data_IF_665011358423
#
_entry.id   IF_665011358423
#
_cell.length_a   1.000
_cell.length_b   1.000
_cell.length_c   1.000
_cell.angle_alpha   90.00
_cell.angle_beta   90.00
_cell.angle_gamma   90.00
#
_symmetry.space_group_name_H-M   'P 1'
#
loop_
_entity.id
_entity.type
_entity.pdbx_description
1 polymer ?
#
# COMPACT_ATOMS: atom_id res chain seq x y z
N UNK A 1 42.46 7.79 -17.64
CA UNK A 1 41.92 7.07 -16.67
C UNK A 1 41.01 7.02 -16.46
N UNK A 2 39.95 7.08 -17.44
CA UNK A 2 38.59 7.20 -17.33
C UNK A 2 37.73 7.05 -16.01
N UNK A 3 37.28 8.30 -15.74
CA UNK A 3 35.82 8.68 -14.37
C UNK A 3 34.60 7.72 -14.99
N UNK A 4 34.81 6.59 -14.68
CA UNK A 4 33.66 5.56 -14.94
C UNK A 4 32.88 5.42 -13.13
N UNK A 5 32.23 6.63 -13.48
CA UNK A 5 31.03 7.35 -12.32
C UNK A 5 30.01 6.20 -13.21
N UNK A 6 29.94 5.19 -12.37
CA UNK A 6 28.36 4.15 -12.53
C UNK A 6 27.29 4.57 -12.79
N UNK A 7 26.90 4.88 -13.41
CA UNK A 7 25.36 5.64 -13.56
C UNK A 7 24.52 4.91 -12.51
N UNK A 8 24.36 5.49 -11.44
CA UNK A 8 23.58 5.22 -10.15
C UNK A 8 22.36 4.67 -10.68
N UNK A 9 22.16 3.73 -11.14
CA UNK A 9 20.11 3.19 -11.43
C UNK A 9 19.39 3.59 -9.97
N UNK A 10 18.59 4.60 -10.41
CA UNK A 10 17.69 5.70 -9.73
C UNK A 10 16.79 3.82 -9.43
N UNK A 11 17.14 3.89 -7.61
CA UNK A 11 15.91 2.86 -7.30
C UNK A 11 14.72 3.16 -7.15
N UNK A 12 14.16 2.50 -8.07
CA UNK A 12 12.72 3.03 -8.00
C UNK A 12 11.89 2.08 -7.06
N UNK A 13 11.02 3.15 -6.58
CA UNK A 13 10.54 3.00 -4.98
C UNK A 13 8.57 2.98 -5.75
N UNK A 14 7.69 1.94 -5.14
CA UNK A 14 6.87 1.57 -5.35
C UNK A 14 5.84 1.92 -4.06
N UNK A 15 4.87 3.12 -4.09
CA UNK A 15 4.23 3.01 -2.64
C UNK A 15 2.83 2.95 -3.08
N UNK A 16 2.07 2.03 -1.72
CA UNK A 16 0.92 1.59 -2.25
C UNK A 16 0.04 1.85 -0.96
N UNK A 17 -0.52 3.18 -1.36
CA UNK A 17 -1.69 4.06 -0.48
C UNK A 17 -2.74 2.42 0.13
N UNK A 18 -2.83 2.13 1.31
CA UNK A 18 -4.28 1.67 1.17
C UNK A 18 -4.94 2.09 2.65
N UNK A 19 -6.05 1.50 3.12
CA UNK A 19 -6.79 1.54 4.22
C UNK A 19 -6.80 0.27 5.03
N UNK A 20 -6.58 0.31 6.49
CA UNK A 20 -7.34 -1.16 6.62
C UNK A 20 -8.93 -1.70 6.87
N UNK A 21 -8.99 -2.85 6.30
CA UNK A 21 -10.49 -3.19 6.33
C UNK A 21 -11.56 -3.15 6.98
N UNK A 22 -11.63 -1.85 7.76
CA UNK A 22 -12.64 -2.27 9.27
C UNK A 22 -14.22 -2.29 8.56
N UNK A 23 -15.17 -2.73 8.84
CA UNK A 23 -16.43 -2.85 8.45
C UNK A 23 -17.04 -1.10 8.76
N UNK A 24 -17.65 -0.27 8.47
CA UNK A 24 -17.72 1.01 8.80
C UNK A 24 -17.09 2.11 7.81
N UNK A 25 -15.60 1.71 8.09
CA UNK A 25 -15.04 2.75 7.80
C UNK A 25 -14.21 2.71 6.21
N UNK A 26 -14.60 1.40 5.74
CA UNK A 26 -14.02 1.79 4.10
C UNK A 26 -15.20 1.75 3.24
N UNK A 27 -14.69 1.91 1.54
CA UNK A 27 -15.41 1.65 0.62
C UNK A 27 -17.04 2.28 1.06
N UNK A 28 -17.01 3.12 2.23
CA UNK A 28 -18.69 3.42 2.12
C UNK A 28 -19.44 3.67 1.65
N UNK A 29 -19.22 4.32 0.49
CA UNK A 29 -19.83 4.66 -1.14
C UNK A 29 -20.68 3.25 -1.25
N UNK A 30 -20.08 1.51 -1.12
CA UNK A 30 -20.92 1.00 -1.15
C UNK A 30 -21.13 0.18 -0.60
N UNK A 31 -21.23 0.76 0.68
CA UNK A 31 -22.00 -0.03 1.79
C UNK A 31 -23.51 -0.34 1.22
N UNK A 32 -24.49 0.61 0.51
CA UNK A 32 -26.00 0.48 0.35
C UNK A 32 -26.30 -0.59 -0.48
N UNK A 33 -24.95 -1.25 -1.17
CA UNK A 33 -25.37 -1.95 -1.82
C UNK A 33 -24.54 -3.32 -1.47
N UNK A 34 -23.65 -3.66 -0.33
CA UNK A 34 -22.70 -4.62 0.21
C UNK A 34 -23.07 -4.82 1.41
N UNK A 35 -23.55 -3.84 2.25
CA UNK A 35 -23.69 -3.93 3.70
C UNK A 35 -21.91 -3.15 3.69
N UNK A 36 -22.01 -3.14 5.62
CA UNK A 36 -20.24 -2.55 5.88
C UNK A 36 -19.52 -3.61 5.86
N UNK A 37 -19.82 -4.79 6.03
CA UNK A 37 -18.83 -6.13 6.29
C UNK A 37 -18.52 -6.34 4.82
N UNK A 38 -19.38 -6.58 3.69
CA UNK A 38 -19.45 -6.54 2.08
C UNK A 38 -18.22 -4.83 1.71
N UNK A 39 -18.26 -4.21 2.14
CA UNK A 39 -17.30 -2.99 1.62
C UNK A 39 -16.11 -3.20 2.07
N UNK A 40 -16.01 -3.65 3.36
CA UNK A 40 -15.02 -4.05 4.13
C UNK A 40 -13.88 -5.15 3.38
N UNK A 41 -14.58 -6.45 2.92
CA UNK A 41 -14.44 -7.63 1.89
C UNK A 41 -13.80 -6.85 0.86
N UNK A 42 -14.70 -6.07 -0.06
CA UNK A 42 -14.27 -5.70 -0.85
C UNK A 42 -12.67 -4.60 -0.92
N UNK A 43 -12.40 -3.90 0.46
CA UNK A 43 -11.32 -3.03 0.23
C UNK A 43 -9.93 -4.31 0.81
N UNK A 44 -10.60 -5.35 1.21
CA UNK A 44 -9.50 -6.18 1.38
C UNK A 44 -8.57 -7.26 0.07
N UNK A 45 -10.23 -6.99 -0.93
CA UNK A 45 -10.06 -8.05 -1.88
C UNK A 45 -8.80 -7.07 -2.90
N UNK A 46 -9.27 -5.71 -3.34
CA UNK A 46 -8.61 -4.76 -3.96
C UNK A 46 -7.24 -4.63 -3.59
N UNK A 47 -7.04 -4.76 -1.99
CA UNK A 47 -5.69 -4.31 -2.04
C UNK A 47 -5.01 -5.57 -2.10
N UNK A 48 -4.98 -6.58 -1.90
CA UNK A 48 -4.58 -7.79 -2.09
C UNK A 48 -4.51 -8.41 -3.27
N UNK A 49 -5.06 -7.95 -4.22
CA UNK A 49 -5.23 -8.01 -5.59
C UNK A 49 -3.85 -7.57 -5.92
N UNK A 50 -3.93 -5.70 -5.16
CA UNK A 50 -3.31 -4.80 -6.04
C UNK A 50 -1.57 -5.26 -5.24
N UNK A 51 -1.17 -5.85 -4.32
CA UNK A 51 -0.19 -6.28 -3.68
C UNK A 51 0.50 -7.70 -4.16
N UNK A 52 -0.42 -8.34 -4.76
CA UNK A 52 -0.13 -9.48 -5.81
C UNK A 52 0.64 -9.13 -6.76
N UNK A 53 -0.03 -7.76 -8.01
CA UNK A 53 0.74 -7.49 -8.79
C UNK A 53 1.82 -6.44 -8.55
N UNK A 54 1.81 -6.28 -7.26
CA UNK A 54 3.52 -5.51 -6.81
C UNK A 54 4.43 -6.43 -6.59
N UNK A 55 3.94 -7.25 -5.87
CA UNK A 55 4.92 -8.69 -6.04
C UNK A 55 5.42 -9.20 -7.63
N UNK A 56 4.43 -9.26 -8.19
CA UNK A 56 5.09 -10.17 -9.01
C UNK A 56 6.37 -8.82 -10.07
N UNK A 57 5.71 -7.55 -10.61
CA UNK A 57 6.63 -6.41 -10.33
C UNK A 57 7.88 -6.78 -10.08
N UNK A 58 7.95 -6.37 -8.65
CA UNK A 58 9.20 -6.30 -7.97
C UNK A 58 9.91 -7.95 -8.15
N UNK A 59 9.10 -8.79 -8.84
CA UNK A 59 10.56 -10.15 -9.02
C UNK A 59 10.57 -9.84 -10.68
N UNK A 60 10.10 -9.24 -11.16
CA UNK A 60 10.60 -8.84 -12.67
C UNK A 60 11.60 -7.85 -12.64
N UNK A 61 12.12 -6.62 -11.82
CA UNK A 61 12.92 -5.52 -11.79
C UNK A 61 13.17 -5.01 -10.32
N UNK A 62 14.74 -4.74 -9.99
CA UNK A 62 15.05 -3.84 -8.91
C UNK A 62 13.75 -2.79 -8.60
N UNK A 63 13.46 -3.33 -7.58
CA UNK A 63 11.95 -2.07 -7.42
C UNK A 63 11.68 -2.44 -5.63
N UNK A 64 12.04 -1.64 -4.65
CA UNK A 64 11.45 -0.94 -3.18
C UNK A 64 9.84 -0.92 -3.45
N UNK A 65 9.62 -1.59 -2.46
CA UNK A 65 8.32 -1.82 -1.77
C UNK A 65 7.90 -1.22 -0.89
N UNK A 66 6.55 0.02 -0.60
CA UNK A 66 6.14 0.28 0.92
C UNK A 66 4.66 0.07 1.11
N UNK A 67 4.01 -0.29 1.95
CA UNK A 67 2.72 -0.16 1.96
C UNK A 67 2.68 1.22 3.09
N UNK A 68 1.83 1.96 2.42
CA UNK A 68 1.25 3.63 3.61
C UNK A 68 0.01 3.02 3.94
N UNK A 69 -0.28 2.88 4.90
CA UNK A 69 -1.87 2.40 5.93
C UNK A 69 -2.56 3.78 6.50
N UNK A 70 -3.84 3.69 6.15
CA UNK A 70 -4.44 4.50 7.16
C UNK A 70 -5.40 3.38 7.95
N UNK A 71 -6.12 4.33 9.69
CA UNK A 71 -6.70 2.76 10.23
C UNK A 71 -6.07 1.56 10.79
N UNK A 72 -6.28 0.84 11.21
CA UNK A 72 -6.07 -0.17 12.31
C UNK A 72 -4.71 0.16 12.65
N UNK A 73 -3.64 -0.91 12.53
CA UNK A 73 -2.03 -0.90 13.43
C UNK A 73 -1.31 -1.39 12.61
N UNK A 74 0.06 -0.95 12.87
CA UNK A 74 0.92 -1.83 11.79
C UNK A 74 0.59 -3.48 11.98
N UNK A 75 0.52 -3.97 13.41
CA UNK A 75 0.20 -5.89 13.99
C UNK A 75 -1.36 -6.37 12.72
N UNK A 76 -1.76 -5.35 12.77
CA UNK A 76 -3.16 -5.48 12.11
C UNK A 76 -2.78 -5.99 10.53
N UNK A 77 -2.38 -5.07 10.02
CA UNK A 77 -1.43 -5.17 8.95
C UNK A 77 -0.75 -6.45 8.54
N UNK A 78 0.32 -6.53 9.64
CA UNK A 78 1.37 -7.95 9.62
C UNK A 78 0.41 -8.91 9.36
N UNK A 79 -0.73 -9.31 10.39
CA UNK A 79 -1.78 -10.00 10.66
C UNK A 79 -2.14 -10.52 9.30
N UNK A 80 -2.68 -9.60 8.73
CA UNK A 80 -3.56 -9.45 7.37
C UNK A 80 -2.82 -9.76 5.75
N UNK A 81 -1.98 -8.78 5.60
CA UNK A 81 -1.06 -8.84 4.43
C UNK A 81 0.47 -9.39 4.16
N UNK A 82 0.55 -10.45 5.59
CA UNK A 82 2.10 -10.78 5.56
C UNK A 82 3.43 -9.97 6.11
N UNK A 83 4.87 -10.43 6.47
CA UNK A 83 5.46 -9.87 6.96
C UNK A 83 6.21 -9.07 5.97
N UNK A 84 6.45 -9.65 5.17
CA UNK A 84 6.94 -9.11 3.88
C UNK A 84 7.36 -7.62 3.37
N UNK A 85 6.52 -6.87 3.80
CA UNK A 85 6.70 -5.67 2.93
C UNK A 85 6.88 -4.79 4.70
N UNK A 86 7.20 -3.47 3.58
CA UNK A 86 7.63 -2.03 4.57
C UNK A 86 6.67 -1.78 5.03
N UNK A 87 5.83 -1.54 6.12
CA UNK A 87 4.67 -0.73 6.91
C UNK A 87 5.05 0.86 7.49
N UNK A 88 4.42 1.79 6.76
CA UNK A 88 4.24 3.53 7.30
C UNK A 88 2.76 3.68 7.57
N UNK A 89 2.95 4.11 8.66
CA UNK A 89 1.27 5.37 8.91
C UNK A 89 1.38 6.31 7.37
N UNK A 90 0.22 6.25 7.13
CA UNK A 90 -0.12 7.67 6.49
C UNK A 90 -0.18 8.60 6.92
N UNK A 91 0.73 9.88 6.38
CA UNK A 91 0.54 11.24 7.12
C UNK A 91 -0.95 11.86 7.33
N UNK A 92 -1.33 12.68 8.45
CA UNK A 92 -1.87 13.43 8.81
C UNK A 92 -2.37 14.28 7.48
N UNK A 93 -3.24 15.02 7.02
CA UNK A 93 -4.02 15.86 6.07
C UNK A 93 -4.18 15.37 4.96
N UNK A 94 -5.01 16.19 3.66
CA UNK A 94 -5.07 15.63 2.42
C UNK A 94 -4.19 14.59 1.44
N UNK A 95 -4.64 14.36 0.66
CA UNK A 95 -3.96 12.95 -0.25
C UNK A 95 -2.71 13.93 -1.05
N UNK A 96 -2.53 14.68 -1.04
CA UNK A 96 -1.43 15.85 -1.79
C UNK A 96 -0.88 15.88 -0.77
N UNK A 97 -0.83 16.33 0.52
CA UNK A 97 0.42 16.25 1.82
C UNK A 97 0.65 15.32 2.11
N UNK A 98 0.04 13.71 1.96
CA UNK A 98 0.44 12.07 2.11
C UNK A 98 1.56 12.23 1.42
N UNK A 99 1.09 12.38 -0.12
CA UNK A 99 1.99 12.02 -1.47
C UNK A 99 3.00 12.72 -1.22
N UNK A 100 2.89 14.00 -0.13
CA UNK A 100 4.11 14.72 -0.49
C UNK A 100 5.62 14.77 0.68
N UNK A 101 4.55 13.52 1.69
CA UNK A 101 5.52 13.15 2.67
C UNK A 101 5.50 11.53 2.61
N UNK A 102 5.66 11.18 1.64
CA UNK A 102 5.68 9.58 1.41
C UNK A 102 7.09 9.70 0.96
#
# INVERSE_FOLDING_TARGET
MENEQAITATEERLIVFTRYPEPGKTKTRMMPILGAEGAARLQRQLTENTLSNVKELAASRPLSTEVHFSGGTEQLMRDWLGADWSYQLQAEGDLGQRMASA
#
